data_IF_688335118210
#
_entry.id   IF_688335118210
#
_cell.length_a   1.000
_cell.length_b   1.000
_cell.length_c   1.000
_cell.angle_alpha   90.00
_cell.angle_beta   90.00
_cell.angle_gamma   90.00
#
_symmetry.space_group_name_H-M   'P 1'
#
loop_
_entity.id
_entity.type
_entity.pdbx_description
1 polymer ?
#
# COMPACT_ATOMS: atom_id res chain seq x y z
N UNK A 1 2.00 11.31 -56.45
CA UNK A 1 1.33 10.46 -55.00
C UNK A 1 2.00 10.00 -54.28
N UNK A 2 3.14 10.17 -53.72
CA UNK A 2 3.27 9.16 -52.93
C UNK A 2 2.25 9.11 -51.55
N UNK A 3 1.51 7.53 -51.59
CA UNK A 3 0.97 7.34 -50.14
C UNK A 3 1.75 7.11 -48.83
N UNK A 4 1.86 8.38 -48.16
CA UNK A 4 1.85 8.13 -46.32
C UNK A 4 1.85 6.70 -46.10
N UNK A 5 2.92 5.55 -46.08
CA UNK A 5 2.47 4.64 -45.38
C UNK A 5 1.87 4.74 -44.24
N UNK A 6 1.07 4.31 -43.97
CA UNK A 6 -0.19 3.94 -42.76
C UNK A 6 0.40 4.52 -41.73
N UNK A 7 0.46 5.45 -40.89
CA UNK A 7 0.89 5.67 -39.22
C UNK A 7 0.50 4.10 -38.46
N UNK A 8 2.20 3.43 -37.88
CA UNK A 8 1.48 3.07 -36.45
C UNK A 8 0.60 4.01 -35.93
N UNK A 9 -0.46 3.64 -35.53
CA UNK A 9 -1.31 4.75 -34.65
C UNK A 9 -0.36 4.96 -32.91
N UNK A 10 -0.18 6.16 -32.73
CA UNK A 10 0.72 6.24 -32.04
C UNK A 10 0.59 5.57 -30.61
N UNK A 11 0.87 4.80 -30.43
CA UNK A 11 0.22 3.60 -29.14
C UNK A 11 1.19 3.76 -28.29
N UNK A 12 0.29 4.12 -27.09
CA UNK A 12 0.70 4.31 -25.97
C UNK A 12 2.15 4.50 -25.01
N UNK A 13 3.03 5.96 -25.66
CA UNK A 13 3.69 5.93 -24.80
C UNK A 13 2.95 6.74 -23.36
N UNK A 14 3.01 5.73 -21.99
CA UNK A 14 2.90 5.80 -21.23
C UNK A 14 3.99 7.08 -20.98
N UNK A 15 3.40 8.45 -20.03
CA UNK A 15 4.29 8.93 -19.95
C UNK A 15 5.04 8.52 -18.63
N UNK A 16 6.58 8.85 -17.81
CA UNK A 16 7.40 8.28 -16.71
C UNK A 16 6.52 8.17 -15.57
N UNK A 17 5.46 9.28 -15.44
CA UNK A 17 4.84 9.97 -13.96
C UNK A 17 3.18 8.34 -14.43
N UNK A 18 2.36 8.19 -15.30
CA UNK A 18 1.52 7.14 -15.36
C UNK A 18 2.09 5.74 -15.00
N UNK A 19 3.62 5.62 -16.08
CA UNK A 19 4.51 4.53 -15.42
C UNK A 19 4.83 4.24 -13.88
N UNK A 20 5.15 5.16 -13.40
CA UNK A 20 5.63 5.08 -11.60
C UNK A 20 3.75 5.49 -11.25
N UNK A 21 2.83 5.25 -11.47
CA UNK A 21 1.80 5.56 -10.87
C UNK A 21 1.44 3.82 -11.03
N UNK A 22 1.32 3.17 -11.99
CA UNK A 22 0.78 1.75 -12.51
C UNK A 22 1.86 0.89 -12.01
N UNK A 23 3.17 1.47 -11.76
CA UNK A 23 4.41 0.73 -11.01
C UNK A 23 4.05 0.76 -9.31
N UNK A 24 3.64 1.64 -8.55
CA UNK A 24 2.97 1.94 -7.49
C UNK A 24 1.83 1.04 -6.98
N UNK A 25 0.79 1.51 -8.05
CA UNK A 25 -0.37 0.33 -8.27
C UNK A 25 -0.17 -0.58 -7.80
N UNK A 26 0.54 -1.73 -8.65
CA UNK A 26 1.01 -2.68 -9.34
C UNK A 26 1.54 -3.28 -7.84
N UNK A 27 2.24 -3.06 -7.47
CA UNK A 27 3.43 -3.29 -6.27
C UNK A 27 2.44 -3.74 -5.42
N UNK A 28 1.67 -2.22 -4.88
CA UNK A 28 0.80 -2.18 -3.69
C UNK A 28 0.00 -3.63 -3.86
N UNK A 29 -0.29 -3.89 -5.10
CA UNK A 29 -1.59 -4.94 -5.10
C UNK A 29 -0.93 -6.06 -5.02
N UNK A 30 0.32 -6.16 -4.81
CA UNK A 30 1.28 -7.38 -4.48
C UNK A 30 1.15 -7.36 -2.98
N UNK A 31 1.67 -6.37 -2.59
CA UNK A 31 2.10 -6.84 -1.13
C UNK A 31 0.55 -6.82 -0.01
N UNK A 32 -0.76 -5.96 -1.22
CA UNK A 32 -2.06 -6.56 -0.31
C UNK A 32 -2.34 -8.09 -0.62
N UNK A 33 -2.23 -8.65 -1.77
CA UNK A 33 -1.95 -10.38 -1.73
C UNK A 33 -1.36 -10.87 -0.62
N UNK A 34 -0.08 -10.77 -0.53
CA UNK A 34 0.88 -10.85 0.64
C UNK A 34 -0.50 -11.21 2.02
N UNK A 35 -1.17 -10.12 2.35
CA UNK A 35 -2.01 -9.73 3.17
C UNK A 35 -3.26 -10.83 3.32
N UNK A 36 -3.21 -10.63 2.34
CA UNK A 36 -5.08 -11.67 1.48
C UNK A 36 -4.50 -13.30 2.22
N UNK A 37 -3.21 -14.05 2.15
CA UNK A 37 -2.89 -15.14 1.83
C UNK A 37 -2.69 -15.00 3.94
N UNK A 38 -2.16 -14.19 4.44
CA UNK A 38 -2.02 -14.25 5.76
C UNK A 38 -3.71 -13.89 6.35
N UNK A 39 -4.35 -13.08 5.69
CA UNK A 39 -5.72 -13.30 6.39
C UNK A 39 -6.94 -14.74 6.51
N UNK A 40 -5.90 -15.54 5.12
CA UNK A 40 -6.39 -16.71 4.89
C UNK A 40 -5.66 -17.99 6.08
N UNK A 41 -4.69 -17.59 5.85
CA UNK A 41 -3.65 -18.19 7.24
C UNK A 41 -4.38 -18.09 8.63
N UNK A 42 -4.55 -16.69 9.45
CA UNK A 42 -5.46 -16.55 10.55
C UNK A 42 -6.44 -16.74 10.78
N UNK A 43 -7.92 -16.51 9.30
CA UNK A 43 -9.27 -16.73 9.57
C UNK A 43 -9.53 -18.22 9.10
N UNK A 44 -9.03 -18.89 7.87
CA UNK A 44 -9.90 -20.19 7.60
C UNK A 44 -8.59 -20.99 7.91
N UNK A 45 -7.03 -20.85 8.50
CA UNK A 45 -6.66 -21.95 8.51
C UNK A 45 -6.36 -22.29 9.86
N UNK A 46 -6.53 -21.06 10.70
CA UNK A 46 -6.55 -20.72 12.06
C UNK A 46 -4.78 -20.67 12.98
N UNK A 47 -4.07 -20.45 11.67
CA UNK A 47 -2.72 -20.20 11.94
C UNK A 47 -2.46 -18.78 13.02
N UNK A 48 -1.54 -18.59 13.83
CA UNK A 48 -1.10 -17.27 14.47
C UNK A 48 0.32 -17.15 14.76
N UNK A 49 0.63 -16.17 14.76
CA UNK A 49 2.34 -14.95 14.96
C UNK A 49 2.89 -15.64 13.89
N UNK A 50 4.09 -16.35 13.94
CA UNK A 50 4.90 -17.08 13.21
C UNK A 50 4.49 -18.04 12.24
N UNK A 51 3.63 -18.47 12.12
CA UNK A 51 2.68 -19.93 11.52
C UNK A 51 1.78 -18.90 10.27
N UNK A 52 1.64 -17.33 10.81
CA UNK A 52 0.50 -16.68 9.79
C UNK A 52 1.33 -15.32 9.16
N UNK A 53 2.02 -15.39 8.42
CA UNK A 53 2.94 -14.18 7.44
C UNK A 53 2.98 -14.30 6.01
N UNK A 54 1.66 -14.81 5.68
CA UNK A 54 1.74 -14.42 4.16
C UNK A 54 2.53 -15.38 3.22
N UNK A 55 2.38 -15.46 2.02
CA UNK A 55 3.47 -16.03 0.95
C UNK A 55 4.77 -16.05 1.02
N UNK A 56 5.17 -14.74 1.03
CA UNK A 56 6.64 -14.19 1.42
C UNK A 56 7.27 -14.14 2.99
N UNK A 57 6.75 -14.94 3.75
CA UNK A 57 6.86 -14.56 5.35
C UNK A 57 8.14 -13.79 4.94
N UNK A 58 9.43 -14.54 5.05
CA UNK A 58 10.62 -13.92 5.02
C UNK A 58 10.58 -12.61 5.53
N UNK A 59 9.97 -11.55 4.40
CA UNK A 59 9.46 -10.01 4.69
C UNK A 59 8.73 -9.68 5.24
N UNK A 60 8.34 -10.42 5.86
CA UNK A 60 6.85 -10.22 7.09
C UNK A 60 7.59 -9.52 8.64
N UNK A 61 8.22 -8.22 8.08
CA UNK A 61 9.18 -7.92 9.19
C UNK A 61 9.42 -6.77 9.52
N UNK A 62 9.16 -6.29 10.81
CA UNK A 62 8.64 -4.81 11.01
C UNK A 62 9.64 -3.37 9.56
N UNK A 63 10.67 -3.60 9.88
CA UNK A 63 11.57 -2.90 8.66
C UNK A 63 11.24 -3.15 7.51
N UNK A 64 11.08 -4.21 7.14
CA UNK A 64 10.29 -3.97 5.15
C UNK A 64 8.58 -3.61 5.51
N UNK A 65 8.27 -3.13 6.66
CA UNK A 65 6.73 -2.75 6.33
C UNK A 65 6.80 -1.55 6.31
N UNK A 66 7.65 -0.76 7.15
CA UNK A 66 8.13 0.76 7.60
C UNK A 66 8.72 1.35 6.22
N UNK A 67 9.76 0.82 5.80
CA UNK A 67 10.10 0.85 4.56
C UNK A 67 9.56 0.88 3.34
N UNK A 68 8.56 -0.07 3.22
CA UNK A 68 7.38 -0.17 2.10
C UNK A 68 6.66 1.22 2.42
N UNK A 69 5.85 1.35 3.20
CA UNK A 69 4.90 2.14 3.94
C UNK A 69 5.35 4.03 3.92
N UNK A 70 6.87 3.70 3.86
CA UNK A 70 7.52 5.19 3.83
C UNK A 70 7.52 5.25 2.14
N UNK A 71 8.01 4.66 1.40
CA UNK A 71 8.60 4.48 -0.08
C UNK A 71 7.12 4.53 -0.59
N UNK A 72 6.10 4.21 -0.77
CA UNK A 72 4.51 4.67 -0.74
C UNK A 72 4.25 5.92 -0.94
N UNK A 73 4.64 6.73 0.41
CA UNK A 73 4.47 7.94 0.75
C UNK A 73 5.39 8.71 0.28
N UNK A 74 6.31 8.44 -0.18
CA UNK A 74 6.97 9.55 -0.78
C UNK A 74 6.93 9.39 -1.96
N UNK A 75 6.28 8.31 -2.85
CA UNK A 75 5.65 8.00 -4.17
C UNK A 75 4.73 8.77 -4.58
N UNK A 76 3.90 8.37 -3.08
CA UNK A 76 1.65 9.69 -3.10
C UNK A 76 2.44 11.02 -3.49
N UNK A 77 3.30 11.57 -2.83
CA UNK A 77 4.11 12.97 -2.37
C UNK A 77 4.32 13.48 -3.99
N UNK A 78 5.35 12.89 -4.57
CA UNK A 78 5.72 12.83 -6.05
C UNK A 78 4.96 13.13 -7.18
N UNK A 79 4.06 12.06 -6.83
CA UNK A 79 2.90 11.71 -7.91
C UNK A 79 1.66 13.10 -7.78
N UNK A 80 1.62 13.65 -6.57
CA UNK A 80 0.79 14.45 -6.58
C UNK A 80 0.37 15.72 -6.78
N UNK A 81 1.73 16.38 -7.50
CA UNK A 81 1.73 17.38 -8.08
C UNK A 81 1.84 17.00 -9.78
N UNK A 82 1.97 15.96 -9.96
CA UNK A 82 1.76 15.28 -11.56
C UNK A 82 0.31 15.04 -12.02
N UNK A 83 -0.60 15.03 -11.20
CA UNK A 83 -2.65 14.61 -11.23
C UNK A 83 -3.05 15.45 -10.07
N UNK A 84 -2.76 16.52 -9.89
CA UNK A 84 -3.40 17.12 -9.44
C UNK A 84 -4.94 17.26 -9.19
N UNK A 85 -5.23 17.28 -10.13
CA UNK A 85 -7.35 17.13 -9.89
C UNK A 85 -7.75 15.32 -10.28
N UNK A 86 -6.55 14.36 -9.69
CA UNK A 86 -7.21 13.12 -9.75
C UNK A 86 -7.40 12.99 -8.49
N UNK A 87 -8.98 13.00 -8.02
CA UNK A 87 -9.38 12.88 -6.48
C UNK A 87 -9.15 11.74 -5.97
N UNK A 88 -8.83 10.38 -6.65
CA UNK A 88 -8.19 8.85 -6.02
C UNK A 88 -6.88 9.06 -5.30
N UNK A 89 -6.23 9.89 -6.03
CA UNK A 89 -4.96 9.77 -5.63
C UNK A 89 -4.57 10.61 -4.83
N UNK A 90 -5.73 12.17 -4.71
CA UNK A 90 -5.47 12.85 -3.36
C UNK A 90 -6.21 12.24 -2.02
N UNK A 91 -7.41 11.30 -2.38
CA UNK A 91 -7.87 10.78 -1.56
C UNK A 91 -6.89 9.87 -0.67
N UNK A 92 -6.34 9.07 -1.32
CA UNK A 92 -5.26 7.81 -1.10
C UNK A 92 -3.89 8.63 -0.22
N UNK A 93 -3.07 9.86 -0.47
CA UNK A 93 -2.22 10.53 0.00
C UNK A 93 -2.73 10.78 1.83
N UNK A 94 -3.51 10.91 2.33
CA UNK A 94 -3.49 11.38 3.47
C UNK A 94 -3.78 9.30 4.44
N UNK A 95 -4.54 8.74 3.70
CA UNK A 95 -4.70 7.25 4.01
C UNK A 95 -3.21 6.81 4.20
N UNK A 96 -2.22 6.75 3.42
CA UNK A 96 -1.06 6.25 3.32
C UNK A 96 -0.01 6.71 4.26
N UNK A 97 -0.07 8.55 4.51
CA UNK A 97 0.12 9.64 5.88
C UNK A 97 -0.52 8.77 6.96
N UNK A 98 -1.28 8.38 7.57
CA UNK A 98 -1.98 7.96 8.51
C UNK A 98 -1.37 6.63 8.84
N UNK A 99 -1.12 5.71 7.85
CA UNK A 99 -0.62 4.36 7.54
C UNK A 99 0.65 4.75 7.82
N UNK A 100 1.29 5.42 7.10
CA UNK A 100 2.71 5.28 7.90
C UNK A 100 3.33 5.94 9.37
N UNK A 101 2.32 6.33 10.09
CA UNK A 101 2.34 7.24 10.97
C UNK A 101 2.20 6.13 12.03
N UNK A 102 1.38 5.19 11.55
CA UNK A 102 0.89 3.75 12.46
C UNK A 102 2.21 2.82 12.66
N UNK A 103 3.02 2.99 11.46
CA UNK A 103 4.39 1.84 11.59
C UNK A 103 5.35 2.66 11.87
N UNK A 104 5.21 4.08 12.01
CA UNK A 104 6.15 4.69 12.72
C UNK A 104 6.42 4.76 14.54
N UNK A 105 4.86 4.71 14.73
CA UNK A 105 5.03 4.07 16.59
C UNK A 105 5.52 2.55 16.67
N UNK A 106 4.80 1.28 15.28
CA UNK A 106 5.65 0.05 15.96
C UNK A 106 6.84 -0.11 15.20
N UNK A 107 7.41 0.78 14.63
CA UNK A 107 8.99 0.94 14.44
C UNK A 107 9.45 1.21 15.92
N UNK A 108 9.29 2.10 16.25
CA UNK A 108 9.43 2.88 17.13
C UNK A 108 9.57 2.04 18.97
N UNK A 109 8.48 1.21 18.98
CA UNK A 109 8.34 0.35 19.62
C UNK A 109 9.14 -1.11 19.54
N UNK A 110 9.23 -1.03 18.21
CA UNK A 110 10.41 -2.66 17.96
C UNK A 110 11.80 -2.08 18.33
N UNK A 111 12.24 -0.47 18.54
CA UNK A 111 13.35 -0.24 18.35
C UNK A 111 13.91 0.03 20.28
N UNK A 112 12.88 0.16 20.79
CA UNK A 112 12.52 0.00 22.02
C UNK A 112 12.87 -1.27 22.93
N UNK A 113 12.00 -1.76 22.15
CA UNK A 113 11.77 -3.37 23.36
C UNK A 113 11.95 -4.44 22.55
N UNK A 114 12.37 -4.23 21.18
CA UNK A 114 12.92 -5.59 20.42
C UNK A 114 11.92 -6.87 20.40
N UNK A 115 10.76 -6.33 20.50
CA UNK A 115 9.03 -6.98 20.70
C UNK A 115 8.73 -7.00 19.36
N UNK A 116 8.83 -7.82 18.07
CA UNK A 116 8.20 -7.49 16.88
C UNK A 116 6.60 -7.84 17.06
N UNK A 117 5.58 -7.16 15.72
CA UNK A 117 4.03 -7.19 16.17
C UNK A 117 3.60 -6.60 17.25
N UNK A 118 4.56 -5.64 17.85
CA UNK A 118 3.46 -4.96 18.64
C UNK A 118 2.49 -4.15 18.28
N UNK A 119 1.08 -3.48 18.86
CA UNK A 119 -0.01 -2.82 18.38
C UNK A 119 0.83 -1.27 18.19
N UNK A 120 -0.02 -0.97 17.24
CA UNK A 120 0.32 0.20 16.93
C UNK A 120 -0.40 1.82 17.73
N UNK A 121 -1.30 2.91 16.77
CA UNK A 121 -1.92 3.65 17.63
C UNK A 121 -3.25 2.91 17.63
N UNK A 122 -3.73 2.84 16.70
CA UNK A 122 -5.74 1.94 16.65
C UNK A 122 -5.95 0.84 16.77
N UNK A 123 -4.49 -0.60 16.79
CA UNK A 123 -4.91 -1.79 16.69
C UNK A 123 -5.33 -1.95 18.29
N UNK A 124 -5.53 -3.60 18.03
CA UNK A 124 -6.33 -3.52 19.71
C UNK A 124 -5.45 -3.91 20.94
N UNK A 125 -5.06 -2.29 21.95
CA UNK A 125 -3.96 -2.88 22.75
C UNK A 125 -3.13 -1.72 22.37
N UNK A 126 -3.86 -1.02 21.32
CA UNK A 126 -3.07 0.81 20.63
C UNK A 126 -3.09 1.52 21.75
N UNK A 127 -1.97 2.66 21.20
CA UNK A 127 -2.10 3.91 22.04
C UNK A 127 -2.75 4.89 22.15
N UNK A 128 -3.65 4.93 21.40
CA UNK A 128 -5.05 5.88 21.05
C UNK A 128 -6.32 5.16 21.59
N UNK A 129 -6.35 5.85 22.92
CA UNK A 129 -7.64 5.27 24.13
C UNK A 129 -7.63 3.65 24.11
N UNK A 130 -6.47 3.00 23.86
CA UNK A 130 -6.39 1.41 23.71
C UNK A 130 -6.55 0.77 22.68
N UNK A 131 -6.71 1.74 21.89
CA UNK A 131 -6.86 0.95 20.19
C UNK A 131 -8.73 0.37 19.85
N UNK A 132 -8.89 -0.09 18.68
CA UNK A 132 -10.32 -0.82 18.36
C UNK A 132 -9.76 -1.66 18.77
N UNK A 133 -11.21 -2.54 18.64
CA UNK A 133 -11.32 -4.02 18.95
C UNK A 133 -10.69 -4.55 17.79
N UNK A 134 -9.85 -3.98 16.98
CA UNK A 134 -9.53 -5.40 15.74
C UNK A 134 -8.12 -5.14 15.72
N UNK A 135 -7.60 -6.96 15.53
CA UNK A 135 -6.09 -7.40 16.08
C UNK A 135 -5.87 -6.52 14.86
N UNK A 136 -3.89 -6.38 15.21
CA UNK A 136 -3.36 -5.57 14.08
C UNK A 136 -3.26 -6.01 12.75
N UNK A 137 -2.77 -7.53 12.50
CA UNK A 137 -3.09 -8.10 11.17
C UNK A 137 -4.30 -7.66 10.48
N UNK A 138 -5.34 -7.69 10.87
CA UNK A 138 -6.88 -7.54 10.29
C UNK A 138 -6.74 -5.65 10.36
N UNK A 139 -6.09 -4.92 11.32
CA UNK A 139 -5.79 -3.12 10.94
C UNK A 139 -5.08 -3.06 9.61
N UNK A 140 -4.38 -3.81 9.68
CA UNK A 140 -3.21 -3.81 8.61
C UNK A 140 -3.90 -4.11 7.08
N UNK A 141 -4.48 -5.29 7.24
CA UNK A 141 -5.05 -5.10 5.75
C UNK A 141 -6.34 -4.74 5.39
N UNK A 142 -6.97 -4.19 6.99
CA UNK A 142 -7.54 -3.19 6.09
C UNK A 142 -7.10 -1.57 5.40
N UNK A 143 -5.76 -1.04 6.27
CA UNK A 143 -4.93 0.04 5.75
C UNK A 143 -4.70 -0.03 4.63
N UNK A 144 -3.57 -1.44 4.03
CA UNK A 144 -3.83 -1.86 2.60
C UNK A 144 -4.75 -1.57 2.08
N UNK A 145 -5.92 -2.46 2.16
CA UNK A 145 -7.17 -2.43 1.12
C UNK A 145 -7.45 -1.08 0.66
N UNK A 146 -7.74 -0.36 1.30
CA UNK A 146 -8.25 1.31 1.35
C UNK A 146 -7.01 1.85 0.80
N UNK A 147 -5.92 1.70 0.81
CA UNK A 147 -5.22 2.07 -0.20
C UNK A 147 -4.72 1.44 -1.52
N UNK A 148 -5.06 0.77 -1.88
CA UNK A 148 -4.77 -0.25 -2.90
C UNK A 148 -5.84 0.12 -4.06
N UNK A 149 -7.12 0.01 -3.54
CA UNK A 149 -8.48 0.64 -4.04
C UNK A 149 -8.73 1.82 -5.09
N UNK A 150 -7.92 2.63 -3.77
CA UNK A 150 -8.36 4.08 -4.10
C UNK A 150 -7.29 4.28 -5.54
N UNK A 151 -6.02 3.99 -5.27
CA UNK A 151 -4.55 3.59 -6.19
C UNK A 151 -4.86 3.21 -7.34
N UNK A 152 -5.62 1.94 -7.61
CA UNK A 152 -5.92 1.45 -9.10
C UNK A 152 -6.73 1.97 -9.54
N UNK A 153 -7.48 2.96 -8.68
CA UNK A 153 -9.07 3.50 -9.41
C UNK A 153 -8.07 4.97 -10.09
N UNK A 154 -7.39 5.68 -9.18
CA UNK A 154 -6.74 6.76 -9.83
C UNK A 154 -5.61 6.49 -10.85
N UNK A 155 -4.89 5.15 -11.02
CA UNK A 155 -4.08 5.05 -12.33
C UNK A 155 -4.83 4.61 -13.43
N UNK A 156 -6.14 3.69 -13.27
CA UNK A 156 -7.26 3.62 -14.08
C UNK A 156 -7.77 4.90 -14.73
N UNK A 157 -8.17 5.98 -13.88
CA UNK A 157 -8.50 6.90 -14.03
C UNK A 157 -7.30 7.65 -15.33
N UNK A 158 -6.61 7.76 -14.85
CA UNK A 158 -5.59 8.44 -15.80
C UNK A 158 -4.70 7.89 -17.41
N UNK A 159 -5.28 6.15 -16.75
CA UNK A 159 -5.03 5.75 -18.03
C UNK A 159 -6.20 5.52 -19.36
N UNK A 160 -7.46 6.12 -18.85
CA UNK A 160 -8.46 6.28 -19.52
C UNK A 160 -7.92 7.82 -20.47
N UNK A 161 -7.19 8.76 -19.55
CA UNK A 161 -7.08 10.36 -20.46
C UNK A 161 -6.36 10.59 -21.50
N UNK A 162 -5.49 9.08 -21.71
CA UNK A 162 -4.19 9.17 -22.72
C UNK A 162 -5.08 8.48 -23.96
#
# INVERSE_FOLDING_TARGET
MAARAAGYPDRLVATPWIALLGFLALTQTAHLLEHVAQMIQIHVLHLSGDAAQGIVGQLNIEWVHFGWNALVLVTLLALLPRFPTNPWLIAVTPLAGWHFIEHSVMIARYLETGIPGSPGLLSSGGLLFGGLPIPRPDLHFLYNLVETVPLLVAWVVELRRI
#
